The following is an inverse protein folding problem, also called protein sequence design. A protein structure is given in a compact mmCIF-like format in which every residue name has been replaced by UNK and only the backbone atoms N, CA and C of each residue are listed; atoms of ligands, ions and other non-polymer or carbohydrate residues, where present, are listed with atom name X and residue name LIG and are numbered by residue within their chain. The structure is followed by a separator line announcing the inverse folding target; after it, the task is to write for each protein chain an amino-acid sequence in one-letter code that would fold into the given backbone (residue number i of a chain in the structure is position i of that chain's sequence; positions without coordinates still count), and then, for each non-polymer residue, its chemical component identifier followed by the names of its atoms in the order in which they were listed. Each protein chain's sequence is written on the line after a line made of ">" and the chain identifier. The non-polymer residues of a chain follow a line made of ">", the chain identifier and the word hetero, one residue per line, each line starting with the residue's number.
data_IF_403687348782
#
_entry.id   IF_403687348782
#
_cell.length_a   1.000
_cell.length_b   1.000
_cell.length_c   1.000
_cell.angle_alpha   90.00
_cell.angle_beta   90.00
_cell.angle_gamma   90.00
#
_symmetry.space_group_name_H-M   'P 1'
#
loop_
_entity.id
_entity.type
_entity.pdbx_description
1 polymer ?
#
# COMPACT_ATOMS: atom_id res chain seq x y z
N UNK A 1 4.73 -9.89 2.07
CA UNK A 1 5.33 -8.61 1.90
C UNK A 1 4.76 -7.24 1.77
N UNK A 2 4.00 -7.12 0.75
CA UNK A 2 3.32 -6.13 0.12
C UNK A 2 2.14 -5.80 0.96
N UNK A 3 1.31 -6.36 1.63
CA UNK A 3 0.64 -6.33 2.64
C UNK A 3 1.39 -6.10 4.03
N UNK A 4 2.22 -6.62 3.68
CA UNK A 4 3.07 -6.21 5.42
C UNK A 4 3.63 -4.35 5.66
N UNK A 5 4.42 -4.07 4.43
CA UNK A 5 4.81 -2.91 3.80
C UNK A 5 3.66 -1.91 4.12
N UNK A 6 2.28 -2.15 3.41
CA UNK A 6 1.41 -1.14 3.53
C UNK A 6 0.67 -1.37 5.07
N UNK A 7 0.20 -2.47 5.75
CA UNK A 7 0.10 -2.06 6.94
C UNK A 7 0.76 -1.84 8.28
N UNK A 8 2.35 -1.61 7.94
CA UNK A 8 3.59 -1.45 8.66
C UNK A 8 3.50 0.56 8.47
N UNK A 9 3.26 0.78 7.22
CA UNK A 9 3.88 2.46 6.62
C UNK A 9 2.62 2.91 6.94
N UNK A 10 1.17 2.88 6.38
CA UNK A 10 -0.31 3.15 6.72
C UNK A 10 -0.56 3.28 8.06
N UNK A 11 -0.07 2.75 9.32
CA UNK A 11 -0.12 2.26 10.68
C UNK A 11 0.47 3.65 11.22
N UNK A 12 2.12 3.67 11.00
CA UNK A 12 3.01 4.64 11.22
C UNK A 12 2.53 6.14 10.79
N UNK A 13 2.03 6.36 9.47
CA UNK A 13 1.35 7.17 8.81
C UNK A 13 0.57 7.86 9.90
N UNK A 14 -0.82 7.10 10.30
CA UNK A 14 -2.03 7.13 11.25
C UNK A 14 -1.37 7.99 12.33
N UNK A 15 -0.72 7.62 13.18
CA UNK A 15 -0.37 7.45 14.07
C UNK A 15 0.24 9.13 14.34
N UNK A 16 1.42 9.40 13.22
CA UNK A 16 1.73 10.79 13.01
C UNK A 16 0.70 11.41 12.77
N UNK A 17 -0.51 11.21 11.80
CA UNK A 17 -1.43 12.44 11.68
C UNK A 17 -2.54 11.99 12.57
N UNK A 18 -2.76 11.28 13.53
CA UNK A 18 -3.31 11.62 15.22
C UNK A 18 -2.27 12.75 16.16
N UNK A 19 -0.76 11.92 16.27
CA UNK A 19 -0.10 13.04 16.86
C UNK A 19 -0.08 14.59 16.50
N UNK A 20 0.11 14.91 15.13
CA UNK A 20 -0.25 16.10 14.72
C UNK A 20 -1.73 16.70 15.09
N UNK A 21 -2.59 16.18 14.82
CA UNK A 21 -3.92 16.31 14.97
C UNK A 21 -4.07 17.04 16.46
N UNK A 22 -3.54 16.28 17.73
CA UNK A 22 -3.24 16.96 18.75
C UNK A 22 -2.61 18.35 18.88
N UNK A 23 -1.80 18.47 18.19
CA UNK A 23 -0.77 19.67 17.96
C UNK A 23 -1.69 21.18 17.03
N UNK A 24 -2.67 20.61 16.85
CA UNK A 24 -3.53 21.29 15.73
C UNK A 24 -2.89 21.53 14.34
N UNK A 25 -1.70 20.71 13.93
CA UNK A 25 -1.86 20.59 12.71
C UNK A 25 -2.67 19.23 12.00
N UNK A 26 -2.87 19.69 10.59
CA UNK A 26 -3.59 19.08 9.78
C UNK A 26 -2.96 18.43 8.78
N UNK A 27 -2.23 17.10 8.91
CA UNK A 27 -1.04 16.62 7.68
C UNK A 27 -2.09 15.98 6.53
N UNK A 28 -1.61 16.12 5.56
CA UNK A 28 -2.37 15.37 4.32
C UNK A 28 -2.51 13.80 4.43
N UNK A 29 -3.41 13.06 3.57
CA UNK A 29 -3.47 11.14 3.98
C UNK A 29 -2.74 10.97 3.11
N UNK A 30 -1.84 9.93 3.46
CA UNK A 30 -0.80 8.90 2.69
C UNK A 30 -1.17 8.31 2.07
N UNK A 31 -2.21 7.15 2.33
CA UNK A 31 -2.50 5.77 1.72
C UNK A 31 -4.29 6.27 1.45
N UNK A 32 -4.96 5.63 0.50
CA UNK A 32 -6.00 5.23 -0.20
C UNK A 32 -6.80 4.18 -0.41
N UNK A 33 -6.64 3.33 0.25
CA UNK A 33 -6.86 1.78 -0.37
C UNK A 33 -6.50 1.54 -1.60
N UNK A 34 -5.15 1.67 -1.90
CA UNK A 34 -3.63 1.44 -2.68
C UNK A 34 -4.21 0.64 -3.71
N UNK A 35 -3.95 -0.86 -2.85
CA UNK A 35 -4.58 -2.15 -3.58
C UNK A 35 -5.60 -2.55 -4.67
N UNK A 36 -6.77 -1.52 -4.34
CA UNK A 36 -7.80 -1.35 -4.92
C UNK A 36 -7.94 -0.48 -6.27
N UNK A 37 -7.08 0.01 -6.72
CA UNK A 37 -6.52 0.57 -7.76
C UNK A 37 -6.48 -0.30 -9.17
N UNK A 38 -7.34 0.07 -10.08
CA UNK A 38 -7.47 -0.59 -11.35
C UNK A 38 -6.10 -0.36 -12.48
N UNK A 39 -5.34 0.89 -11.90
CA UNK A 39 -4.22 1.36 -13.01
C UNK A 39 -3.06 1.47 -11.97
N UNK A 40 -1.62 1.28 -12.41
CA UNK A 40 -0.68 1.40 -11.70
C UNK A 40 -0.53 3.03 -11.60
N UNK A 41 -1.17 3.87 -13.00
CA UNK A 41 -1.13 5.37 -12.16
C UNK A 41 -2.04 5.56 -10.93
N UNK A 42 -3.20 4.98 -11.06
CA UNK A 42 -4.13 4.82 -9.84
C UNK A 42 -3.41 4.98 -8.53
N UNK A 43 -2.70 3.35 -8.70
CA UNK A 43 -2.29 2.98 -7.25
C UNK A 43 -1.70 3.86 -6.70
N UNK A 44 -0.18 4.74 -7.72
CA UNK A 44 0.40 6.20 -7.67
C UNK A 44 0.01 7.07 -7.05
N UNK A 45 -1.51 7.31 -7.06
CA UNK A 45 -2.58 8.46 -6.34
C UNK A 45 -2.89 7.84 -5.21
N UNK A 46 -2.60 7.07 -4.91
CA UNK A 46 -3.22 6.58 -3.61
C UNK A 46 -2.52 6.15 -2.20
N UNK A 47 -0.39 5.75 -2.98
CA UNK A 47 0.20 5.62 -1.98
C UNK A 47 1.14 6.29 -2.25
N UNK A 48 1.73 6.62 -0.81
CA UNK A 48 2.75 7.07 -0.29
C UNK A 48 2.31 8.62 -0.72
N UNK A 49 1.31 9.27 -0.99
CA UNK A 49 0.27 10.64 -1.75
C UNK A 49 0.87 11.55 -1.12
N UNK A 50 1.83 11.98 0.14
CA UNK A 50 2.55 12.84 0.28
C UNK A 50 4.09 12.69 -0.83
N UNK A 51 4.56 12.43 -0.69
CA UNK A 51 6.04 11.87 -1.58
C UNK A 51 5.44 11.99 -3.34
N UNK A 52 4.61 11.10 -3.45
CA UNK A 52 4.08 11.20 -4.48
C UNK A 52 3.67 12.18 -5.08
N UNK A 53 3.13 13.45 -3.99
CA UNK A 53 2.78 14.45 -4.48
C UNK A 53 4.08 15.59 -4.75
N UNK A 54 5.18 15.31 -3.75
CA UNK A 54 6.53 15.93 -3.95
C UNK A 54 7.02 16.09 -5.09
N UNK A 55 7.17 14.55 -5.74
CA UNK A 55 7.79 13.88 -6.87
C UNK A 55 7.25 14.99 -8.52
N UNK A 56 5.71 14.87 -7.69
CA UNK A 56 4.97 15.50 -9.28
C UNK A 56 5.33 17.05 -9.07
N UNK A 57 5.32 17.51 -7.87
CA UNK A 57 5.20 19.13 -8.17
C UNK A 57 6.78 19.84 -8.12
N UNK A 58 7.63 18.84 -7.75
CA UNK A 58 9.20 19.45 -7.63
C UNK A 58 10.14 18.62 -8.82
N UNK A 59 9.58 17.95 -9.21
CA UNK A 59 10.15 16.89 -10.45
C UNK A 59 9.76 17.10 -11.40
N UNK A 60 8.39 16.34 -11.90
CA UNK A 60 7.95 16.03 -12.90
C UNK A 60 7.08 17.91 -13.69
N UNK A 61 6.99 18.57 -13.08
CA UNK A 61 6.49 19.54 -12.94
C UNK A 61 7.34 20.65 -14.04
N UNK A 62 8.32 20.50 -13.30
CA UNK A 62 9.98 21.69 -14.16
C UNK A 62 10.35 20.42 -15.14
N UNK A 63 10.04 19.25 -15.06
CA UNK A 63 10.98 18.63 -16.08
C UNK A 63 9.65 18.65 -17.50
N UNK A 64 9.25 19.95 -17.58
CA UNK A 64 7.72 20.01 -18.73
C UNK A 64 6.30 19.13 -18.16
N UNK A 65 6.60 18.52 -17.50
CA UNK A 65 5.01 17.85 -17.33
C UNK A 65 4.83 16.91 -18.94
N UNK A 66 3.31 17.23 -19.00
CA UNK A 66 3.06 16.63 -20.21
C UNK A 66 3.08 17.63 -21.26
N UNK A 67 3.72 19.00 -21.19
CA UNK A 67 3.59 20.07 -22.28
C UNK A 67 4.18 19.94 -23.47
N UNK A 68 5.17 19.10 -23.87
CA UNK A 68 6.04 18.50 -24.69
C UNK A 68 5.88 17.48 -25.39
N UNK A 69 4.71 16.91 -25.48
CA UNK A 69 4.46 15.64 -25.84
C UNK A 69 4.66 14.61 -25.30
N UNK A 70 4.03 13.99 -26.23
CA UNK A 70 3.93 12.07 -25.11
C UNK A 70 5.70 11.60 -25.21
N UNK A 71 6.39 11.75 -26.30
CA UNK A 71 7.85 10.91 -26.25
C UNK A 71 8.36 11.78 -24.86
N UNK A 72 8.68 13.09 -24.14
CA UNK A 72 8.52 13.49 -23.21
C UNK A 72 8.23 13.43 -21.66
N UNK A 73 6.62 13.33 -21.83
CA UNK A 73 5.86 12.37 -20.84
C UNK A 73 6.76 10.97 -20.60
N UNK A 74 6.76 10.33 -21.09
CA UNK A 74 7.38 8.96 -20.90
C UNK A 74 8.83 9.06 -20.58
N UNK A 75 9.51 9.83 -21.15
CA UNK A 75 10.84 10.13 -20.21
C UNK A 75 10.76 10.70 -19.21
N UNK A 76 9.75 12.22 -18.55
CA UNK A 76 9.56 12.73 -17.67
C UNK A 76 9.24 11.43 -16.40
N UNK A 77 8.25 10.36 -16.96
CA UNK A 77 7.37 9.67 -16.02
C UNK A 77 9.26 8.45 -15.56
N UNK A 78 9.81 8.43 -16.77
CA UNK A 78 11.10 7.20 -16.42
C UNK A 78 11.63 8.36 -15.55
N UNK A 79 11.95 9.18 -15.73
CA UNK A 79 13.16 9.54 -14.52
C UNK A 79 12.46 10.18 -13.10
N UNK A 80 11.02 10.22 -12.77
CA UNK A 80 10.71 10.66 -11.89
C UNK A 80 10.44 9.14 -10.95
N UNK A 81 10.79 7.90 -11.56
CA UNK A 81 10.27 7.08 -11.04
C UNK A 81 11.66 5.90 -10.52
N UNK A 82 13.01 6.28 -11.49
CA UNK A 82 14.32 6.34 -10.80
C UNK A 82 14.55 7.03 -10.20
N UNK A 83 14.30 8.02 -10.19
CA UNK A 83 14.96 9.22 -9.11
C UNK A 83 14.35 8.36 -7.60
N UNK A 84 13.29 8.15 -7.51
CA UNK A 84 12.32 7.85 -6.86
C UNK A 84 12.76 6.34 -6.22
N UNK A 85 13.42 5.49 -7.09
CA UNK A 85 14.03 4.23 -6.54
C UNK A 85 15.14 4.64 -6.12
N UNK A 86 16.17 5.69 -6.56
CA UNK A 86 17.51 5.82 -5.76
C UNK A 86 16.84 6.57 -4.35
N UNK A 87 16.03 7.29 -4.30
CA UNK A 87 15.94 8.36 -2.72
C UNK A 87 15.33 7.35 -1.96
N UNK A 88 14.80 6.21 -2.00
CA UNK A 88 14.73 5.03 -1.44
C UNK A 88 16.02 4.09 -0.99
N UNK A 89 17.38 4.30 -1.85
CA UNK A 89 18.34 4.07 -1.44
C UNK A 89 19.39 3.78 -3.14
N UNK A 90 20.75 3.47 -2.88
CA UNK A 90 21.62 3.25 -4.22
C UNK A 90 21.58 1.83 -4.44
N UNK A 91 20.94 1.01 -3.65
CA UNK A 91 21.36 -0.47 -4.74
C UNK A 91 20.45 -0.59 -5.91
N UNK A 92 21.03 -1.28 -6.69
CA UNK A 92 20.51 -2.12 -7.97
C UNK A 92 18.58 -2.01 -7.77
N UNK A 93 18.58 -2.45 -6.81
CA UNK A 93 17.42 -3.37 -6.54
C UNK A 93 16.24 -2.57 -6.48
N UNK A 94 16.35 -1.08 -6.05
CA UNK A 94 15.40 0.08 -5.92
C UNK A 94 15.61 1.05 -7.36
N UNK A 95 16.63 0.87 -7.95
CA UNK A 95 16.81 1.42 -9.58
C UNK A 95 16.12 0.42 -9.69
N UNK A 96 16.00 -1.22 -10.25
CA UNK A 96 15.15 -1.69 -11.24
C UNK A 96 13.92 -1.81 -10.42
N UNK A 97 13.17 -1.44 -8.97
CA UNK A 97 11.82 -1.35 -8.76
C UNK A 97 11.22 -0.21 -9.40
N UNK A 98 11.99 1.28 -9.43
CA UNK A 98 11.62 2.35 -9.98
C UNK A 98 11.49 2.34 -11.49
N UNK A 99 12.18 1.72 -12.54
CA UNK A 99 12.33 0.74 -13.39
C UNK A 99 11.06 0.28 -14.07
N UNK A 100 10.55 -0.52 -13.10
CA UNK A 100 9.35 -1.60 -13.26
C UNK A 100 8.30 -0.97 -13.72
N UNK A 101 8.10 0.35 -12.03
CA UNK A 101 6.72 1.05 -12.16
C UNK A 101 6.60 1.99 -12.98
N UNK A 102 8.11 2.69 -13.33
CA UNK A 102 8.17 3.64 -14.39
C UNK A 102 7.42 2.97 -16.12
N UNK A 103 8.28 1.66 -16.48
CA UNK A 103 7.66 1.06 -17.59
C UNK A 103 6.30 0.22 -17.15
N UNK A 104 5.65 0.01 -16.66
CA UNK A 104 4.26 -0.37 -16.56
C UNK A 104 2.92 1.20 -16.25
N UNK A 105 3.39 2.32 -16.03
CA UNK A 105 2.46 3.27 -16.33
C UNK A 105 3.08 4.21 -17.86
N UNK A 106 4.07 3.68 -18.38
CA UNK A 106 4.13 3.99 -19.82
C UNK A 106 3.57 2.76 -20.35
N UNK A 107 3.59 1.90 -20.38
CA UNK A 107 3.21 0.68 -20.82
C UNK A 107 1.35 1.08 -20.85
N UNK A 108 0.69 1.08 -19.64
CA UNK A 108 -0.50 1.09 -19.22
C UNK A 108 -1.12 2.73 -19.61
N UNK A 109 -0.23 3.16 -20.20
CA UNK A 109 -0.51 4.87 -20.63
C UNK A 109 -0.84 4.52 -22.66
N UNK A 110 0.37 3.50 -22.90
CA UNK A 110 0.45 3.04 -24.44
C UNK A 110 -0.72 2.44 -25.00
N UNK A 111 -0.73 1.43 -23.73
CA UNK A 111 -2.42 0.07 -24.53
C UNK A 111 -3.23 0.49 -24.00
N UNK A 112 -3.26 1.58 -23.74
CA UNK A 112 -5.20 1.87 -23.08
C UNK A 112 -6.38 1.76 -24.12
N UNK A 113 -5.81 2.83 -24.85
CA UNK A 113 -6.70 2.53 -26.52
C UNK A 113 -7.27 1.16 -26.76
N UNK A 114 -6.11 0.40 -26.87
CA UNK A 114 -6.13 -0.64 -28.09
C UNK A 114 -6.55 -1.56 -26.85
N UNK A 115 -6.20 -1.77 -25.50
CA UNK A 115 -7.49 -2.43 -24.30
C UNK A 115 -8.74 -1.86 -24.25
N UNK A 116 -8.92 -0.93 -24.63
CA UNK A 116 -10.94 -0.55 -24.42
C UNK A 116 -11.19 -0.80 -25.53
N UNK A 117 -10.78 -0.80 -27.23
CA UNK A 117 -11.44 -1.34 -28.08
C UNK A 117 -10.99 -2.51 -28.28
N UNK A 118 -10.56 -3.59 -27.33
CA UNK A 118 -10.37 -5.13 -27.30
C UNK A 118 -11.39 -5.54 -26.69
N UNK A 119 -11.78 -4.63 -25.61
CA UNK A 119 -13.29 -4.79 -24.57
C UNK A 119 -14.32 -4.66 -25.52
N UNK A 120 -14.54 -3.07 -26.37
CA UNK A 120 -15.64 -3.17 -26.69
C UNK A 120 -15.96 -4.38 -27.76
N UNK A 121 -15.05 -4.88 -28.39
CA UNK A 121 -15.23 -5.63 -29.71
C UNK A 121 -15.61 -6.93 -28.90
N UNK A 122 -15.54 -7.55 -27.53
CA UNK A 122 -15.51 -8.45 -26.77
C UNK A 122 -17.58 -8.44 -26.37
N UNK A 123 -17.88 -7.29 -26.25
CA UNK A 123 -19.25 -6.98 -25.73
C UNK A 123 -18.94 -6.52 -24.45
N UNK A 124 -17.88 -6.14 -24.00
CA UNK A 124 -17.20 -5.99 -22.40
C UNK A 124 -16.98 -3.88 -22.54
N UNK A 125 -17.80 -3.60 -21.30
CA UNK A 125 -17.56 -2.22 -21.01
C UNK A 125 -16.28 -2.29 -19.71
N UNK A 126 -15.88 -0.76 -19.60
CA UNK A 126 -14.30 -0.50 -19.00
C UNK A 126 -15.03 -0.60 -17.30
N UNK A 127 -16.69 -0.47 -17.43
CA UNK A 127 -17.44 -0.84 -16.40
C UNK A 127 -17.80 -1.67 -15.58
N UNK A 128 -17.98 -2.51 -16.55
CA UNK A 128 -18.44 -3.81 -15.59
C UNK A 128 -17.57 -4.51 -14.45
N UNK A 129 -18.10 -4.78 -13.77
CA UNK A 129 -17.51 -5.25 -12.29
C UNK A 129 -16.54 -6.18 -12.47
N UNK A 130 -16.62 -7.48 -13.33
CA UNK A 130 -15.65 -8.02 -13.76
C UNK A 130 -14.18 -7.66 -14.54
N UNK A 131 -14.68 -6.54 -15.58
CA UNK A 131 -13.42 -5.55 -16.10
C UNK A 131 -12.57 -4.99 -14.60
N UNK A 132 -13.43 -4.20 -14.07
CA UNK A 132 -12.80 -3.76 -12.81
C UNK A 132 -11.97 -4.36 -12.24
N UNK A 133 -12.44 -5.86 -11.70
CA UNK A 133 -11.83 -6.62 -10.65
C UNK A 133 -10.18 -7.17 -11.61
N UNK A 134 -10.71 -7.31 -12.90
CA UNK A 134 -9.41 -7.81 -13.32
C UNK A 134 -8.08 -7.45 -13.82
N UNK A 135 -8.77 -5.62 -13.61
CA UNK A 135 -7.58 -4.94 -13.89
C UNK A 135 -7.11 -4.18 -12.49
N UNK A 136 -7.74 -4.73 -11.30
CA UNK A 136 -7.05 -4.59 -9.56
C UNK A 136 -6.41 -5.68 -9.66
N UNK A 137 -6.66 -6.45 -10.12
CA UNK A 137 -5.76 -8.39 -9.61
C UNK A 137 -4.56 -8.15 -10.72
N UNK A 138 -4.64 -7.16 -12.23
CA UNK A 138 -3.53 -7.44 -12.48
C UNK A 138 -2.60 -6.14 -12.46
N UNK A 139 -3.31 -4.96 -11.55
CA UNK A 139 -2.42 -4.23 -11.56
C UNK A 139 -1.54 -4.21 -9.56
N UNK A 140 -2.57 -4.93 -8.84
CA UNK A 140 -1.83 -5.86 -7.24
C UNK A 140 -0.88 -6.91 -7.95
N UNK A 141 -1.12 -7.76 -9.20
CA UNK A 141 0.33 -8.71 -9.14
C UNK A 141 1.28 -7.89 -9.38
N UNK A 142 1.14 -7.06 -10.52
CA UNK A 142 1.94 -6.04 -11.35
C UNK A 142 2.92 -5.11 -9.80
N UNK A 143 2.22 -4.51 -9.14
CA UNK A 143 2.70 -3.97 -8.19
C UNK A 143 3.44 -4.91 -6.83
N UNK A 144 2.88 -6.18 -6.52
CA UNK A 144 3.43 -6.95 -5.48
C UNK A 144 4.55 -7.53 -6.50
N UNK A 145 4.75 -7.68 -8.09
CA UNK A 145 5.89 -8.19 -8.58
C UNK A 145 7.42 -7.08 -8.35
N UNK A 146 6.70 -5.69 -8.23
CA UNK A 146 7.59 -4.62 -8.18
C UNK A 146 8.62 -5.03 -7.19
N UNK A 147 7.70 -4.86 -5.62
CA UNK A 147 8.05 -5.08 -4.81
C UNK A 147 8.97 -6.30 -3.85
N UNK A 148 9.16 -7.38 -4.79
CA UNK A 148 10.17 -8.13 -4.58
C UNK A 148 11.45 -7.63 -4.92
N UNK A 149 11.27 -6.62 -5.66
CA UNK A 149 12.61 -6.18 -5.91
C UNK A 149 13.25 -4.86 -4.93
N UNK A 150 12.03 -4.63 -4.21
CA UNK A 150 11.92 -3.63 -3.37
C UNK A 150 12.82 -4.45 -2.00
N UNK A 151 12.24 -5.57 -1.26
CA UNK A 151 12.31 -6.51 -0.60
C UNK A 151 13.51 -7.21 -0.45
N UNK A 152 14.00 -7.22 -1.70
CA UNK A 152 15.64 -8.16 -2.00
C UNK A 152 16.87 -7.42 -1.24
N UNK A 153 17.31 -7.79 -0.91
CA UNK A 153 18.80 -7.79 -0.31
C UNK A 153 19.76 -7.65 -1.12
N UNK A 154 19.54 -8.34 -2.63
CA UNK A 154 20.82 -7.69 -3.75
C UNK A 154 19.83 -8.06 -4.46
N UNK A 155 20.27 -8.00 -5.82
CA UNK A 155 20.31 -8.52 -6.95
C UNK A 155 19.77 -9.60 -7.24
N UNK A 156 20.98 -10.41 -6.63
CA UNK A 156 21.02 -11.99 -6.88
C UNK A 156 19.92 -12.68 -5.87
N UNK A 157 19.42 -12.05 -4.91
CA UNK A 157 18.63 -12.54 -3.93
C UNK A 157 17.24 -12.43 -4.78
N UNK A 158 17.13 -11.00 -5.28
CA UNK A 158 16.28 -11.15 -5.78
C UNK A 158 15.46 -11.69 -7.46
N UNK A 159 16.92 -12.43 -7.88
CA UNK A 159 16.74 -13.49 -9.22
C UNK A 159 16.17 -14.85 -8.75
N UNK A 160 16.78 -14.97 -7.78
CA UNK A 160 16.57 -16.34 -6.89
C UNK A 160 15.57 -16.41 -6.84
N UNK A 161 14.68 -15.19 -5.75
CA UNK A 161 13.42 -15.57 -5.51
C UNK A 161 12.66 -15.48 -6.76
N UNK A 162 12.68 -14.88 -7.77
CA UNK A 162 12.06 -14.89 -9.03
C UNK A 162 11.89 -16.00 -9.32
N UNK A 163 13.30 -17.57 -9.48
CA UNK A 163 13.40 -18.14 -9.83
C UNK A 163 12.37 -19.53 -9.33
N UNK A 164 12.35 -19.29 -7.73
CA UNK A 164 11.73 -20.02 -6.79
C UNK A 164 9.54 -19.57 -6.57
N UNK A 165 9.81 -18.69 -7.97
CA UNK A 165 8.09 -18.32 -7.93
C UNK A 165 7.34 -19.56 -8.67
N UNK A 166 8.05 -20.23 -9.42
CA UNK A 166 8.00 -21.33 -10.48
C UNK A 166 8.60 -22.71 -10.22
N UNK A 167 8.65 -22.80 -8.68
CA UNK A 167 9.40 -24.04 -8.24
C UNK A 167 8.97 -24.35 -6.77
N UNK A 168 9.09 -25.27 -6.48
CA UNK A 168 9.22 -25.78 -4.77
C UNK A 168 7.60 -25.29 -4.04
N UNK A 169 6.60 -25.38 -5.28
CA UNK A 169 5.54 -25.90 -4.35
C UNK A 169 4.90 -26.20 -3.56
N UNK A 170 5.25 -27.20 -3.06
CA UNK A 170 5.11 -28.58 -2.39
C UNK A 170 5.68 -27.93 -0.84
N UNK A 171 5.74 -26.65 -0.36
CA UNK A 171 6.11 -26.24 1.36
C UNK A 171 4.37 -26.14 1.70
N UNK A 172 4.29 -26.88 3.02
CA UNK A 172 2.92 -27.10 3.67
C UNK A 172 2.78 -25.38 3.99
N UNK A 173 1.28 -25.24 3.83
CA UNK A 173 0.89 -24.25 4.56
C UNK A 173 1.47 -23.79 6.27
N UNK A 174 1.48 -24.89 6.59
CA UNK A 174 1.85 -24.76 8.18
C UNK A 174 3.70 -24.25 8.32
N UNK A 175 4.22 -25.07 7.64
CA UNK A 175 6.07 -24.38 7.38
C UNK A 175 5.54 -23.15 6.80
N UNK A 176 5.42 -22.72 5.55
CA UNK A 176 5.08 -21.12 5.13
C UNK A 176 4.66 -20.36 6.36
N UNK A 177 3.80 -20.50 7.07
CA UNK A 177 3.13 -19.72 8.55
C UNK A 177 4.16 -19.85 9.71
N UNK A 178 4.73 -20.76 9.83
CA UNK A 178 5.77 -20.70 10.91
C UNK A 178 7.14 -20.22 10.31
N UNK A 179 7.53 -20.26 8.84
CA UNK A 179 8.41 -19.26 8.39
C UNK A 179 8.00 -17.75 8.71
N UNK A 180 7.31 -17.56 8.64
CA UNK A 180 7.15 -16.21 8.72
C UNK A 180 6.62 -15.44 10.09
N UNK A 181 7.09 -16.92 10.87
CA UNK A 181 6.64 -16.28 13.00
C UNK A 181 5.22 -16.03 13.07
N UNK A 182 4.57 -16.34 12.55
CA UNK A 182 3.04 -16.81 12.48
C UNK A 182 2.52 -18.08 13.44
N UNK A 183 2.84 -18.37 14.68
CA UNK A 183 2.27 -19.45 15.37
C UNK A 183 1.04 -19.16 15.40
N UNK A 184 0.36 -20.51 15.87
CA UNK A 184 -1.31 -19.51 16.33
C UNK A 184 -1.73 -18.68 16.96
N UNK A 185 -1.17 -18.90 18.08
CA UNK A 185 -1.15 -17.51 18.99
C UNK A 185 -1.30 -16.30 18.46
N UNK A 186 0.61 -15.86 17.45
CA UNK A 186 0.47 -15.04 16.34
C UNK A 186 -1.17 -14.19 15.65
N UNK A 187 -1.31 -15.68 15.33
CA UNK A 187 -2.87 -16.05 13.76
C UNK A 187 -3.86 -15.20 15.10
N UNK A 188 -4.17 -16.03 16.02
CA UNK A 188 -5.75 -15.33 16.81
C UNK A 188 -5.38 -14.11 17.22
N UNK A 189 -3.97 -13.63 17.33
CA UNK A 189 -4.25 -12.31 18.01
C UNK A 189 -4.78 -11.40 16.91
N UNK A 190 -3.98 -11.59 15.68
CA UNK A 190 -4.43 -11.29 14.06
C UNK A 190 -5.88 -10.90 14.14
N UNK A 191 -6.47 -12.48 13.79
CA UNK A 191 -7.53 -12.41 13.94
C UNK A 191 -8.72 -11.50 14.73
N UNK A 192 -8.21 -11.61 16.25
CA UNK A 192 -9.07 -10.46 17.08
C UNK A 192 -9.21 -9.36 16.87
N UNK A 193 -7.06 -9.08 16.44
CA UNK A 193 -7.13 -7.41 16.15
C UNK A 193 -7.95 -6.90 15.33
N UNK A 194 -8.43 -7.51 14.23
CA UNK A 194 -8.85 -6.93 12.79
C UNK A 194 -10.45 -7.36 13.38
N UNK A 195 -10.76 -8.27 13.77
CA UNK A 195 -12.28 -8.21 13.83
C UNK A 195 -12.70 -6.84 15.13
N UNK A 196 -11.80 -6.66 16.34
CA UNK A 196 -11.61 -5.59 16.94
C UNK A 196 -11.54 -3.98 15.97
N UNK A 197 -10.51 -3.74 15.24
CA UNK A 197 -10.99 -2.58 14.70
C UNK A 197 -12.38 -2.74 13.63
N UNK A 198 -12.20 -3.48 12.37
CA UNK A 198 -13.97 -3.37 12.12
C UNK A 198 -15.24 -2.98 12.84
N UNK A 199 -14.94 -3.73 13.88
CA UNK A 199 -16.05 -3.39 15.36
C UNK A 199 -16.01 -1.80 15.69
N UNK A 200 -14.82 -1.71 16.03
CA UNK A 200 -14.11 -0.07 16.07
C UNK A 200 -14.66 0.94 14.58
N UNK A 201 -14.89 0.41 14.20
CA UNK A 201 -14.59 1.95 12.62
C UNK A 201 -16.26 1.68 12.38
N UNK A 202 -16.91 0.72 12.58
CA UNK A 202 -18.56 0.90 12.62
C UNK A 202 -19.32 1.20 13.45
N UNK A 203 -18.65 1.36 15.04
CA UNK A 203 -19.07 1.48 16.31
C UNK A 203 -18.84 3.84 16.00
N UNK A 204 -17.80 3.94 15.39
CA UNK A 204 -17.47 5.14 15.08
C UNK A 204 -18.13 5.80 13.73
N UNK A 205 -18.32 5.24 12.88
CA UNK A 205 -19.04 5.56 11.78
C UNK A 205 -20.70 5.84 12.61
N UNK A 206 -21.02 4.56 13.30
CA UNK A 206 -22.33 4.54 13.52
C UNK A 206 -23.00 6.02 14.44
N UNK A 207 -21.65 5.99 15.57
CA UNK A 207 -21.98 7.50 16.45
C UNK A 207 -21.72 8.76 15.56
N UNK A 208 -20.96 9.03 14.55
CA UNK A 208 -20.89 10.27 13.56
C UNK A 208 -22.10 10.57 13.05
N UNK A 209 -23.06 9.24 12.89
CA UNK A 209 -24.29 9.44 12.32
C UNK A 209 -25.61 9.96 13.12
N UNK A 210 -25.42 9.61 14.08
CA UNK A 210 -26.56 9.90 14.51
C UNK A 210 -26.38 11.06 16.27
N UNK A 211 -26.48 12.24 15.31
CA UNK A 211 -26.32 13.44 16.79
C UNK A 211 -27.27 13.77 17.38
N UNK A 212 -27.18 13.25 18.48
CA UNK A 212 -28.04 13.00 19.63
C UNK A 212 -27.68 13.24 21.10
N UNK A 213 -28.26 14.19 22.23
CA UNK A 213 -28.20 14.62 23.52
C UNK A 213 -27.53 13.66 24.64
N UNK A 214 -28.06 12.28 24.18
CA UNK A 214 -26.86 11.12 25.27
C UNK A 214 -25.85 11.29 25.37
N UNK A 215 -24.76 12.13 24.78
CA UNK A 215 -23.72 11.92 24.27
C UNK A 215 -22.42 11.79 25.39
N UNK A 216 -22.52 12.51 26.14
CA UNK A 216 -21.55 11.78 27.65
C UNK A 216 -21.69 10.54 27.75
N UNK A 217 -22.64 9.89 28.56
CA UNK A 217 -22.88 8.41 28.49
C UNK A 217 -22.34 7.07 27.67
N UNK A 218 -22.64 7.20 26.25
CA UNK A 218 -22.18 6.86 25.16
C UNK A 218 -21.08 7.12 24.70
N UNK A 219 -20.36 8.10 24.47
CA UNK A 219 -18.92 8.71 24.51
C UNK A 219 -17.97 8.57 25.56
N UNK A 220 -18.61 8.22 26.77
CA UNK A 220 -17.53 7.64 27.88
C UNK A 220 -17.48 6.38 27.99
N UNK A 221 -18.39 5.68 27.37
CA UNK A 221 -18.70 4.20 27.36
C UNK A 221 -17.35 3.91 26.26
N UNK A 222 -17.96 4.33 24.96
CA UNK A 222 -16.76 4.14 23.72
C UNK A 222 -15.26 4.51 24.28
N UNK A 223 -15.26 5.73 25.04
CA UNK A 223 -13.84 6.28 25.29
C UNK A 223 -13.29 5.04 26.22
N UNK A 224 -14.10 4.37 27.13
CA UNK A 224 -13.44 3.09 28.33
C UNK A 224 -13.18 1.75 27.31
N UNK A 225 -14.15 1.64 26.40
CA UNK A 225 -13.94 0.61 25.05
C UNK A 225 -12.86 0.68 24.46
N UNK A 226 -12.35 2.08 23.81
CA UNK A 226 -11.11 1.72 22.88
C UNK A 226 -10.14 2.18 24.03
N UNK A 227 -10.04 2.53 25.05
CA UNK A 227 -9.30 2.20 26.32
C UNK A 227 -8.64 1.12 26.67
N UNK A 228 -9.91 0.16 26.71
CA UNK A 228 -9.77 -1.12 27.07
C UNK A 228 -9.04 -2.02 26.07
N UNK A 229 -9.44 -1.83 24.52
CA UNK A 229 -8.37 -2.16 23.47
C UNK A 229 -7.23 -1.77 23.52
N UNK A 230 -6.80 -0.62 23.94
CA UNK A 230 -5.43 -0.37 23.84
C UNK A 230 -4.71 -0.78 24.94
N UNK A 231 -5.14 -0.49 25.95
CA UNK A 231 -5.13 -1.60 27.34
C UNK A 231 -4.19 -2.97 26.55
N UNK A 232 -5.36 -3.84 26.32
CA UNK A 232 -5.34 -5.05 26.09
C UNK A 232 -3.92 -5.40 24.65
N UNK A 233 -4.34 -4.64 24.18
CA UNK A 233 -2.73 -4.75 22.60
C UNK A 233 -1.41 -4.22 23.84
N UNK A 234 -1.83 -2.89 24.45
CA UNK A 234 -0.26 -2.73 25.56
C UNK A 234 0.37 -4.25 25.84
N UNK A 235 -0.50 -4.91 26.57
CA UNK A 235 -0.58 -6.10 27.31
C UNK A 235 -0.32 -7.19 26.31
N UNK A 236 -0.80 -7.65 25.12
CA UNK A 236 -0.44 -8.60 23.83
C UNK A 236 1.22 -8.44 23.74
N UNK A 237 1.34 -7.10 22.87
CA UNK A 237 2.36 -6.50 22.01
C UNK A 237 3.91 -5.95 23.08
N UNK A 238 3.76 -6.40 24.19
CA UNK A 238 4.62 -5.76 25.94
C UNK A 238 6.10 -6.88 25.46
N UNK A 239 5.57 -7.83 25.11
CA UNK A 239 6.08 -9.46 24.96
C UNK A 239 7.33 -8.84 24.09
N UNK A 240 8.85 -8.99 24.36
CA UNK A 240 9.93 -8.77 24.23
C UNK A 240 10.07 -8.12 22.21
N UNK A 241 9.34 -7.40 21.91
CA UNK A 241 9.54 -6.48 20.38
C UNK A 241 10.20 -5.36 20.52
N UNK A 242 11.61 -5.56 20.63
CA UNK A 242 12.69 -4.82 19.74
C UNK A 242 12.54 -5.09 18.00
N UNK A 243 11.14 -4.87 17.88
CA UNK A 243 11.17 -4.66 16.27
C UNK A 243 10.99 -3.14 15.88
N UNK A 244 11.96 -2.85 15.19
CA UNK A 244 11.86 -1.59 14.06
C UNK A 244 11.17 -1.41 13.09
N UNK A 245 10.20 -0.25 12.37
CA UNK A 245 9.18 -0.33 11.50
C UNK A 245 10.18 -0.71 10.11
N UNK A 246 9.50 -1.32 9.23
CA UNK A 246 9.81 -2.22 8.32
C UNK A 246 10.38 -1.02 7.50
N UNK A 247 9.46 0.13 7.28
CA UNK A 247 10.31 1.67 6.79
C UNK A 247 11.57 1.70 6.83
N UNK A 248 11.71 1.10 8.15
CA UNK A 248 13.60 1.98 8.20
C UNK A 248 14.35 1.20 8.35
N UNK A 249 14.13 0.17 7.68
CA UNK A 249 15.17 -1.25 7.38
C UNK A 249 15.68 -1.43 6.19
N UNK A 250 15.21 -0.09 5.03
CA UNK A 250 15.58 -0.73 3.87
C UNK A 250 16.92 0.43 3.77
#
# INVERSE_FOLDING_TARGET
>A
FAVQIYCDFSGYTDIATGCARVMGIRLMKNFDHPYSAATVKEFWSRWHISLSSWFKDYLYIPLGGNRRGRARQMINVMIVFLVSGLWHGAAWTFVIWGALHGLYQIIGTLTYKARERGLSRIGLTGESLAVKTVRRVNTFVLVTFAWLFFRANSTSDAFLLLGRLFTEWSVSPADTLAAMGLGTVEILMTVFSVLTLVMLDRLVTYEAKYDSSDLVIRRGGFAVYVWAIILCWALLLSKDMTSTFIYFQF
#
